data_IF_758670152058
#
_entry.id   IF_758670152058
#
_cell.length_a   1.000
_cell.length_b   1.000
_cell.length_c   1.000
_cell.angle_alpha   90.00
_cell.angle_beta   90.00
_cell.angle_gamma   90.00
#
_symmetry.space_group_name_H-M   'P 1'
#
loop_
_entity.id
_entity.type
_entity.pdbx_description
1 polymer ?
#
# COMPACT_ATOMS: atom_id res chain seq x y z
N UNK A 1 -1.11 13.52 -8.83
CA UNK A 1 -1.32 12.41 -8.62
C UNK A 1 -1.55 11.28 -9.69
N UNK A 2 -0.50 10.55 -10.26
CA UNK A 2 -1.00 9.52 -10.83
C UNK A 2 -1.75 8.60 -10.79
N UNK A 3 -3.02 8.72 -11.33
CA UNK A 3 -4.08 7.98 -10.70
C UNK A 3 -3.65 6.77 -10.99
N UNK A 4 -3.65 5.83 -9.66
CA UNK A 4 -4.07 4.44 -9.91
C UNK A 4 -5.17 3.32 -10.51
N UNK A 5 -4.64 2.79 -11.10
CA UNK A 5 -5.39 1.87 -12.33
C UNK A 5 -5.67 0.62 -11.23
N UNK A 6 -6.67 0.39 -10.24
CA UNK A 6 -6.88 -0.42 -9.45
C UNK A 6 -7.63 -1.57 -9.98
N UNK A 7 -8.33 -1.11 -11.29
CA UNK A 7 -8.87 -2.01 -12.03
C UNK A 7 -8.17 -2.69 -13.10
N UNK A 8 -7.39 -2.41 -13.73
CA UNK A 8 -6.32 -2.89 -14.67
C UNK A 8 -5.80 -3.70 -13.59
N UNK A 9 -5.23 -3.44 -12.59
CA UNK A 9 -4.72 -3.89 -11.84
C UNK A 9 -5.50 -6.06 -10.96
N UNK A 10 -6.15 -5.24 -10.72
CA UNK A 10 -7.36 -6.47 -10.79
C UNK A 10 -7.80 -7.17 -11.55
N UNK A 11 -7.93 -6.62 -12.86
CA UNK A 11 -8.06 -7.74 -13.72
C UNK A 11 -6.71 -8.13 -14.41
N UNK A 12 -5.51 -7.57 -13.95
CA UNK A 12 -3.90 -8.79 -14.13
C UNK A 12 -3.42 -9.73 -13.07
N UNK A 13 -4.56 -9.10 -12.09
CA UNK A 13 -3.98 -10.27 -11.03
C UNK A 13 -5.13 -11.44 -10.80
N UNK A 14 -6.17 -11.48 -11.37
CA UNK A 14 -7.39 -11.94 -11.84
C UNK A 14 -6.93 -13.21 -13.24
N UNK A 15 -6.44 -12.30 -14.21
CA UNK A 15 -5.48 -12.87 -15.38
C UNK A 15 -4.74 -14.29 -14.36
N UNK A 16 -3.59 -13.75 -14.12
CA UNK A 16 -2.46 -14.67 -13.51
C UNK A 16 -2.66 -15.49 -12.88
N UNK A 17 -3.81 -15.00 -12.02
CA UNK A 17 -4.59 -16.28 -11.01
C UNK A 17 -5.18 -17.30 -11.88
N UNK A 18 -6.47 -16.85 -13.03
CA UNK A 18 -6.62 -17.86 -14.16
C UNK A 18 -5.38 -19.05 -14.50
N UNK A 19 -4.65 -18.29 -14.96
CA UNK A 19 -3.24 -19.09 -15.55
C UNK A 19 -2.64 -19.76 -14.60
N UNK A 20 -2.35 -19.92 -13.60
CA UNK A 20 -1.77 -20.86 -12.47
C UNK A 20 -2.96 -21.80 -12.31
N UNK A 21 -4.41 -21.56 -11.97
CA UNK A 21 -4.86 -22.31 -11.52
C UNK A 21 -5.42 -23.12 -12.65
N UNK A 22 -5.87 -22.44 -14.22
CA UNK A 22 -6.63 -23.60 -15.11
C UNK A 22 -5.96 -24.07 -16.82
N UNK A 23 -4.69 -23.92 -16.11
CA UNK A 23 -4.09 -23.34 -17.68
C UNK A 23 -2.96 -24.82 -17.36
N UNK A 24 -3.10 -26.48 -17.65
CA UNK A 24 -1.92 -27.42 -16.85
C UNK A 24 -0.77 -27.15 -18.17
N UNK A 25 -1.16 -26.60 -19.33
CA UNK A 25 0.57 -26.48 -19.71
C UNK A 25 1.43 -25.59 -19.12
N UNK A 26 0.63 -24.54 -18.55
CA UNK A 26 1.50 -23.52 -18.15
C UNK A 26 1.44 -24.25 -16.94
N UNK A 27 1.48 -25.01 -16.10
CA UNK A 27 1.74 -25.52 -14.68
C UNK A 27 2.64 -26.81 -15.01
N UNK A 28 2.93 -27.67 -16.11
CA UNK A 28 3.52 -28.57 -16.53
C UNK A 28 4.92 -27.89 -17.40
N UNK A 29 4.65 -26.89 -17.86
CA UNK A 29 5.84 -26.00 -18.40
C UNK A 29 6.70 -25.63 -17.06
N UNK A 30 6.15 -25.25 -16.07
CA UNK A 30 6.92 -24.91 -14.75
C UNK A 30 7.74 -25.98 -13.98
N UNK A 31 7.26 -26.75 -14.18
CA UNK A 31 7.50 -28.17 -13.65
C UNK A 31 8.62 -28.58 -14.23
N UNK A 32 8.74 -29.21 -15.74
CA UNK A 32 9.27 -29.54 -16.47
C UNK A 32 10.74 -29.32 -16.42
N UNK A 33 11.08 -27.47 -16.13
CA UNK A 33 12.32 -27.16 -16.52
C UNK A 33 13.48 -26.45 -15.48
N UNK A 34 13.60 -27.21 -14.58
CA UNK A 34 14.66 -27.32 -13.02
C UNK A 34 14.41 -25.50 -12.75
N UNK A 35 12.81 -25.37 -13.00
CA UNK A 35 12.29 -23.92 -12.56
C UNK A 35 12.12 -23.35 -11.12
N UNK A 36 12.14 -24.85 -10.06
CA UNK A 36 11.93 -24.97 -8.98
C UNK A 36 12.61 -23.85 -7.99
N UNK A 37 13.09 -23.52 -8.93
CA UNK A 37 14.22 -21.89 -7.88
C UNK A 37 13.37 -21.19 -8.04
N UNK A 38 12.82 -20.22 -9.50
CA UNK A 38 11.99 -19.00 -9.63
C UNK A 38 10.50 -19.33 -8.73
N UNK A 39 9.94 -20.47 -8.94
CA UNK A 39 8.85 -20.50 -8.28
C UNK A 39 8.71 -20.57 -7.06
N UNK A 40 9.94 -20.96 -6.16
CA UNK A 40 9.96 -20.40 -5.00
C UNK A 40 10.33 -18.93 -4.55
N UNK A 41 11.08 -18.12 -5.61
CA UNK A 41 11.51 -16.87 -5.35
C UNK A 41 10.29 -16.29 -5.81
N UNK A 42 9.20 -16.65 -6.65
CA UNK A 42 7.95 -15.88 -6.96
C UNK A 42 6.86 -16.00 -5.43
N UNK A 43 6.60 -17.12 -5.22
CA UNK A 43 6.12 -17.67 -3.71
C UNK A 43 6.70 -17.03 -2.48
N UNK A 44 8.09 -16.62 -2.46
CA UNK A 44 8.91 -15.93 -1.36
C UNK A 44 7.90 -14.62 -1.36
N UNK A 45 8.52 -13.88 -2.51
CA UNK A 45 7.95 -12.66 -3.19
C UNK A 45 6.43 -12.41 -3.06
N UNK A 46 5.48 -13.31 -3.04
CA UNK A 46 4.20 -13.28 -2.89
C UNK A 46 4.03 -12.71 -1.07
N UNK A 47 4.88 -13.89 -0.35
CA UNK A 47 4.63 -13.85 1.20
C UNK A 47 4.82 -11.82 1.47
N UNK A 48 5.82 -11.86 1.10
CA UNK A 48 6.39 -10.75 1.40
C UNK A 48 5.34 -9.69 1.60
N UNK A 49 4.89 -9.71 -0.24
CA UNK A 49 3.67 -8.48 -0.19
C UNK A 49 2.23 -8.82 1.00
N UNK A 50 1.53 -10.44 1.19
CA UNK A 50 1.28 -10.05 2.37
C UNK A 50 1.28 -9.76 3.53
N UNK A 51 2.66 -9.59 3.64
CA UNK A 51 3.26 -8.89 5.25
C UNK A 51 3.03 -7.61 5.13
N UNK A 52 3.33 -7.21 3.57
CA UNK A 52 3.22 -5.44 2.89
C UNK A 52 1.77 -5.07 3.44
N UNK A 53 0.97 -5.76 2.78
CA UNK A 53 -0.63 -5.51 2.94
C UNK A 53 -0.75 -5.40 4.53
N UNK A 54 -0.38 -6.76 5.15
CA UNK A 54 -0.99 -6.84 6.80
C UNK A 54 -0.51 -5.58 7.30
N UNK A 55 0.85 -4.78 7.08
CA UNK A 55 1.29 -3.69 7.53
C UNK A 55 0.54 -2.50 7.31
N UNK A 56 0.24 -2.38 6.21
CA UNK A 56 -0.70 -1.28 5.38
C UNK A 56 -1.79 -1.48 5.40
N UNK A 57 -2.61 -2.34 5.62
CA UNK A 57 -3.99 -2.34 7.02
C UNK A 57 -3.82 -1.63 8.30
N UNK A 58 -3.04 -2.27 8.88
CA UNK A 58 -2.54 -1.59 10.28
C UNK A 58 -2.41 0.01 10.38
N UNK A 59 -2.01 0.56 9.16
CA UNK A 59 -1.25 1.97 8.99
C UNK A 59 -3.20 2.11 8.73
N UNK A 60 -3.63 1.73 7.81
CA UNK A 60 -5.48 2.56 7.12
C UNK A 60 -6.39 2.65 8.78
N UNK A 61 -6.42 1.33 9.26
CA UNK A 61 -6.56 1.43 10.64
C UNK A 61 -6.56 2.65 11.39
N UNK A 62 -4.95 2.76 12.33
CA UNK A 62 -4.55 3.76 12.20
C UNK A 62 -5.03 5.18 12.00
N UNK A 63 -5.07 5.51 10.72
CA UNK A 63 -5.43 6.60 10.13
C UNK A 63 -7.35 6.92 10.17
N UNK A 64 -7.42 5.64 10.02
CA UNK A 64 -9.11 5.52 10.12
C UNK A 64 -9.51 6.18 11.75
N UNK A 65 -8.85 5.66 12.84
CA UNK A 65 -9.25 5.78 14.08
C UNK A 65 -9.27 6.70 14.50
N UNK A 66 -7.72 7.70 13.87
CA UNK A 66 -7.01 9.12 14.21
C UNK A 66 -8.08 10.05 14.13
N UNK A 67 -8.84 9.68 12.32
CA UNK A 67 -9.89 10.64 11.67
C UNK A 67 -11.16 10.88 12.83
N UNK A 68 -11.39 9.61 12.99
CA UNK A 68 -12.88 9.51 13.52
C UNK A 68 -12.86 10.24 15.20
N UNK A 69 -11.53 9.98 15.84
CA UNK A 69 -11.09 10.79 16.78
C UNK A 69 -11.23 12.19 17.45
N UNK A 70 -10.63 12.70 16.06
CA UNK A 70 -10.68 13.81 15.39
C UNK A 70 -11.79 14.44 15.25
N UNK A 71 -12.90 13.95 14.08
CA UNK A 71 -13.81 14.33 13.88
C UNK A 71 -14.89 14.81 15.20
N UNK A 72 -15.17 13.58 16.49
CA UNK A 72 -16.03 14.18 17.26
C UNK A 72 -15.26 14.94 17.81
N UNK A 73 -14.04 15.49 17.87
CA UNK A 73 -13.72 16.68 18.79
C UNK A 73 -13.90 17.84 17.90
N UNK A 74 -13.96 17.92 17.33
CA UNK A 74 -14.17 19.24 16.09
C UNK A 74 -15.79 19.28 16.01
N UNK A 75 -16.91 18.11 16.31
CA UNK A 75 -18.12 18.41 16.35
C UNK A 75 -18.54 18.37 17.67
N UNK A 76 -17.61 18.23 18.94
CA UNK A 76 -18.02 18.83 19.64
C UNK A 76 -18.57 19.79 20.60
N UNK A 77 -19.15 21.21 20.33
CA UNK A 77 -19.73 22.24 20.96
C UNK A 77 -19.31 22.45 22.26
N UNK A 78 -18.63 21.92 23.29
CA UNK A 78 -18.05 22.18 24.24
C UNK A 78 -16.86 22.46 24.37
N UNK A 79 -15.82 22.28 23.44
CA UNK A 79 -14.76 22.18 23.02
C UNK A 79 -14.16 23.87 22.64
N UNK A 80 -13.41 24.50 23.28
CA UNK A 80 -13.14 26.05 22.53
C UNK A 80 -11.70 25.58 21.44
N UNK A 81 -11.60 26.67 20.64
CA UNK A 81 -10.88 26.45 19.65
C UNK A 81 -9.46 26.13 19.67
N UNK A 82 -8.82 26.53 20.90
CA UNK A 82 -7.34 26.30 21.41
C UNK A 82 -6.95 24.45 21.73
N UNK A 83 -8.59 24.35 22.43
CA UNK A 83 -8.54 22.49 22.59
C UNK A 83 -8.49 21.55 20.92
N UNK A 84 -9.17 22.23 20.09
CA UNK A 84 -9.51 21.19 18.76
C UNK A 84 -8.53 21.93 18.60
N UNK A 85 -7.54 22.99 18.02
CA UNK A 85 -6.00 22.86 17.72
C UNK A 85 -5.36 21.98 18.18
N UNK A 86 -5.28 21.80 19.37
CA UNK A 86 -4.24 20.73 19.81
C UNK A 86 -4.63 19.61 20.01
N UNK A 87 -5.86 19.17 19.42
CA UNK A 87 -6.44 18.08 19.09
C UNK A 87 -5.74 17.61 17.60
N UNK A 88 -5.96 18.33 16.81
CA UNK A 88 -5.54 17.82 15.36
C UNK A 88 -3.93 17.62 15.58
N UNK A 89 -3.38 18.52 16.47
CA UNK A 89 -2.11 18.90 16.37
C UNK A 89 -1.24 17.47 16.72
N UNK A 90 -2.00 17.07 17.60
CA UNK A 90 -2.11 15.41 18.08
C UNK A 90 -2.26 14.81 17.42
N UNK A 91 -2.86 14.38 16.57
CA UNK A 91 -3.45 13.36 15.22
C UNK A 91 -2.18 13.18 14.99
N UNK A 92 -1.97 14.89 14.06
CA UNK A 92 -0.96 14.78 13.10
C UNK A 92 0.16 14.25 13.72
N UNK A 93 1.01 14.25 14.53
CA UNK A 93 2.07 13.91 15.04
C UNK A 93 2.02 12.50 15.70
N UNK A 94 1.08 12.13 16.03
CA UNK A 94 0.78 10.33 16.13
C UNK A 94 0.82 9.49 14.76
N UNK A 95 -0.14 10.45 13.52
CA UNK A 95 0.25 9.57 12.64
C UNK A 95 1.33 9.84 11.82
N UNK A 96 2.09 10.60 11.88
CA UNK A 96 3.32 11.11 11.35
C UNK A 96 4.45 10.24 12.06
N UNK A 97 4.15 9.71 13.24
CA UNK A 97 5.24 8.46 13.76
C UNK A 97 4.79 7.29 13.29
N UNK A 98 4.17 6.86 13.71
CA UNK A 98 3.03 5.58 13.23
C UNK A 98 3.57 5.11 11.34
N UNK A 99 3.02 6.32 10.82
CA UNK A 99 3.35 6.22 8.99
C UNK A 99 4.75 5.90 8.70
N UNK A 100 5.80 6.37 9.49
CA UNK A 100 7.45 6.50 9.23
C UNK A 100 7.55 5.05 9.73
N UNK A 101 6.97 5.01 11.08
CA UNK A 101 7.68 3.30 11.56
C UNK A 101 6.88 2.50 10.95
N UNK A 102 5.89 2.40 9.77
CA UNK A 102 5.28 1.47 8.85
C UNK A 102 6.68 1.32 8.03
N UNK A 103 6.86 2.61 6.82
CA UNK A 103 7.39 2.88 6.03
C UNK A 103 8.68 2.00 6.43
N UNK A 104 9.26 2.32 7.58
CA UNK A 104 10.72 1.78 8.08
C UNK A 104 10.42 -0.08 8.31
N UNK A 105 9.66 -0.41 8.60
CA UNK A 105 9.17 -1.93 8.39
C UNK A 105 9.30 -2.25 6.95
N UNK A 106 8.87 -1.91 6.47
CA UNK A 106 8.22 -1.95 4.89
C UNK A 106 9.63 -2.32 3.82
N UNK A 107 10.14 -1.31 4.58
CA UNK A 107 12.23 -1.07 4.33
C UNK A 107 13.48 -2.25 5.16
N UNK A 108 12.60 -2.95 5.95
CA UNK A 108 13.47 -3.79 7.18
C UNK A 108 12.82 -4.73 6.00
N UNK A 109 11.83 -5.00 5.69
CA UNK A 109 11.21 -6.36 4.79
C UNK A 109 11.89 -6.29 3.29
N UNK A 110 12.47 -5.08 3.14
CA UNK A 110 13.10 -5.18 1.18
C UNK A 110 14.54 -5.26 1.85
N UNK A 111 15.09 -5.72 2.91
CA UNK A 111 16.27 -5.74 3.42
C UNK A 111 16.98 -7.10 2.76
N UNK A 112 16.03 -8.18 2.56
CA UNK A 112 16.30 -9.16 1.36
C UNK A 112 16.72 -8.98 0.04
N UNK A 113 18.15 -8.71 -0.07
CA UNK A 113 18.87 -7.46 -1.00
C UNK A 113 18.77 -8.54 -2.40
N UNK A 114 17.77 -9.62 -2.81
CA UNK A 114 17.48 -10.33 -3.73
C UNK A 114 16.56 -9.34 -4.48
N UNK A 115 15.58 -8.52 -4.47
CA UNK A 115 14.58 -8.62 -5.08
C UNK A 115 14.43 -6.94 -5.93
N UNK A 116 15.16 -6.21 -5.80
CA UNK A 116 15.50 -5.15 -6.84
C UNK A 116 16.50 -5.41 -8.43
N UNK A 117 17.61 -6.32 -8.28
CA UNK A 117 18.27 -6.57 -8.84
C UNK A 117 17.75 -7.68 -10.12
N UNK A 118 17.22 -8.71 -9.46
CA UNK A 118 16.68 -9.85 -9.80
C UNK A 118 15.75 -10.03 -11.29
N UNK A 119 14.82 -8.47 -11.09
CA UNK A 119 13.70 -8.52 -12.10
C UNK A 119 14.45 -8.35 -14.01
N UNK A 120 15.66 -7.76 -14.08
CA UNK A 120 16.50 -7.57 -15.13
C UNK A 120 16.97 -9.04 -15.77
N UNK A 121 17.22 -9.99 -15.04
CA UNK A 121 17.76 -11.21 -15.69
C UNK A 121 17.09 -12.39 -16.72
N UNK A 122 17.15 -11.46 -18.09
CA UNK A 122 16.64 -12.47 -18.91
C UNK A 122 16.49 -13.76 -19.77
N UNK A 123 15.90 -14.64 -19.46
CA UNK A 123 15.42 -15.60 -20.00
C UNK A 123 13.90 -16.20 -20.06
N UNK A 124 13.01 -15.63 -20.89
CA UNK A 124 12.00 -15.91 -20.39
C UNK A 124 11.01 -17.55 -20.86
N UNK A 125 10.15 -17.47 -19.97
CA UNK A 125 8.64 -18.04 -19.92
C UNK A 125 7.64 -17.12 -19.41
N UNK A 126 7.02 -16.89 -20.31
CA UNK A 126 5.98 -15.59 -20.19
C UNK A 126 5.10 -15.45 -19.22
N UNK A 127 4.53 -16.76 -18.52
CA UNK A 127 3.62 -16.87 -17.84
C UNK A 127 4.57 -16.63 -16.18
N UNK A 128 5.50 -17.04 -16.21
CA UNK A 128 5.76 -16.29 -14.53
C UNK A 128 6.13 -14.80 -14.20
N UNK A 129 7.00 -14.68 -15.71
CA UNK A 129 7.23 -13.20 -15.53
C UNK A 129 5.78 -12.16 -15.46
N UNK A 130 4.62 -12.75 -16.05
CA UNK A 130 3.58 -12.22 -15.87
C UNK A 130 3.14 -12.01 -14.13
N UNK A 131 3.41 -13.14 -13.31
CA UNK A 131 2.98 -12.98 -12.06
C UNK A 131 4.00 -12.42 -11.65
N UNK A 132 5.21 -12.29 -11.62
CA UNK A 132 6.51 -11.87 -11.43
C UNK A 132 5.86 -9.85 -11.17
N UNK A 133 5.30 -9.40 -12.45
CA UNK A 133 4.69 -8.31 -13.33
C UNK A 133 3.96 -7.38 -12.37
N UNK A 134 2.68 -8.68 -11.99
CA UNK A 134 1.72 -8.44 -11.54
C UNK A 134 1.93 -8.36 -9.83
N UNK A 135 3.19 -9.24 -9.27
CA UNK A 135 3.23 -8.90 -7.68
C UNK A 135 4.39 -6.93 -7.80
N UNK A 136 5.22 -7.07 -8.93
CA UNK A 136 5.62 -5.75 -8.89
C UNK A 136 4.58 -4.19 -8.72
N UNK A 137 3.79 -4.67 -9.54
CA UNK A 137 2.58 -3.30 -9.65
C UNK A 137 1.59 -3.31 -8.09
N UNK A 138 1.44 -4.83 -7.89
CA UNK A 138 0.72 -4.65 -6.37
C UNK A 138 1.52 -3.62 -5.51
N UNK A 139 3.16 -4.29 -5.03
CA UNK A 139 3.62 -3.34 -4.19
C UNK A 139 3.70 -2.47 -4.65
N UNK A 140 3.55 -1.47 -6.23
CA UNK A 140 3.75 -0.20 -6.28
C UNK A 140 2.05 0.39 -5.73
N UNK A 141 1.16 -0.23 -6.01
CA UNK A 141 -0.12 0.08 -5.94
C UNK A 141 0.05 0.50 -4.35
N UNK A 142 -0.03 -0.43 -3.20
CA UNK A 142 0.50 -0.47 -2.13
C UNK A 142 1.08 0.78 -0.97
N UNK A 143 2.22 1.08 -1.92
CA UNK A 143 2.91 2.16 -1.53
C UNK A 143 2.74 3.43 -1.65
N UNK A 144 2.14 3.33 -2.72
CA UNK A 144 1.25 4.67 -3.35
C UNK A 144 0.12 5.32 -2.82
N UNK A 145 -0.66 3.80 -2.19
CA UNK A 145 -1.87 4.14 -1.49
C UNK A 145 -1.44 4.55 -0.10
N UNK A 146 -0.51 4.04 0.41
CA UNK A 146 0.17 4.62 1.86
C UNK A 146 0.75 6.01 1.99
N UNK A 147 1.33 5.93 0.92
CA UNK A 147 1.91 7.54 0.58
C UNK A 147 0.30 8.33 -0.14
N UNK A 148 -0.11 8.24 -0.79
CA UNK A 148 -1.53 9.08 -0.84
C UNK A 148 -2.20 9.61 0.28
N UNK A 149 -2.66 8.36 1.67
CA UNK A 149 -3.08 8.59 2.94
C UNK A 149 -2.29 9.42 3.61
N UNK A 150 -0.91 9.35 3.56
CA UNK A 150 -0.01 9.66 4.28
C UNK A 150 -0.04 11.35 4.08
N UNK A 151 0.31 11.73 2.69
CA UNK A 151 -0.27 13.12 1.57
C UNK A 151 -1.34 13.85 2.49
N UNK A 152 -2.60 12.97 2.20
CA UNK A 152 -3.89 13.31 2.57
C UNK A 152 -4.02 13.86 3.90
N UNK A 153 -3.34 13.02 4.84
CA UNK A 153 -3.35 13.48 6.40
C UNK A 153 -2.19 14.84 6.73
N UNK A 154 -1.22 14.64 6.07
CA UNK A 154 -0.19 15.41 6.45
C UNK A 154 0.66 17.19 5.89
N UNK A 155 -0.89 17.48 4.70
CA UNK A 155 -0.84 18.38 3.70
C UNK A 155 -1.28 19.44 5.11
N UNK A 156 -0.86 20.92 4.87
CA UNK A 156 -1.73 21.81 5.59
C UNK A 156 -2.50 22.87 4.97
N UNK A 157 -3.64 22.30 5.85
CA UNK A 157 -4.55 22.27 5.11
C UNK A 157 -5.39 23.80 4.20
N UNK A 158 -4.31 24.95 4.73
CA UNK A 158 -4.41 26.21 4.43
C UNK A 158 -3.40 26.24 3.12
N UNK A 159 -4.48 27.04 1.98
CA UNK A 159 -3.78 27.00 0.64
C UNK A 159 -2.44 28.29 1.04
N UNK A 160 -1.09 28.08 0.71
CA UNK A 160 0.30 28.90 -0.20
C UNK A 160 1.23 27.94 -0.84
N UNK A 161 1.14 27.91 -2.49
CA UNK A 161 2.06 27.48 -3.20
C UNK A 161 3.37 26.87 -2.69
N UNK A 162 3.70 26.07 -2.85
CA UNK A 162 5.09 25.68 -3.19
C UNK A 162 6.09 26.57 -3.43
N UNK A 163 7.08 27.25 -2.83
CA UNK A 163 7.99 27.84 -3.49
C UNK A 163 8.95 26.39 -4.17
N UNK A 164 8.77 26.94 -5.44
CA UNK A 164 9.40 26.05 -6.16
C UNK A 164 11.49 26.03 -5.96
N UNK A 165 11.71 24.41 -5.80
CA UNK A 165 13.24 24.43 -5.45
C UNK A 165 13.42 23.35 -4.40
N UNK A 166 12.98 22.47 -4.18
CA UNK A 166 14.57 21.10 -4.02
C UNK A 166 13.95 19.95 -4.11
N UNK A 167 13.70 19.34 -5.17
CA UNK A 167 14.12 17.76 -5.36
C UNK A 167 15.19 16.90 -4.93
N UNK A 168 15.17 17.30 -3.47
CA UNK A 168 15.48 16.18 -2.16
C UNK A 168 14.79 15.41 -1.55
N UNK A 169 14.53 14.09 -2.19
CA UNK A 169 13.42 13.15 -1.12
C UNK A 169 12.47 13.30 -1.19
N UNK A 170 11.29 12.71 -1.74
CA UNK A 170 9.82 12.70 -1.59
C UNK A 170 9.50 12.94 -0.40
N UNK A 171 10.18 12.49 1.02
CA UNK A 171 10.31 11.99 2.34
C UNK A 171 10.24 13.78 3.21
N UNK A 172 11.14 14.91 2.30
CA UNK A 172 11.54 15.64 3.51
C UNK A 172 10.29 16.72 3.17
N UNK A 173 9.62 16.90 2.31
CA UNK A 173 9.03 17.86 1.54
C UNK A 173 7.29 18.01 2.44
N UNK A 174 7.02 17.76 3.79
CA UNK A 174 5.82 18.01 3.74
C UNK A 174 5.34 18.12 5.15
N UNK A 175 6.39 18.43 5.67
CA UNK A 175 6.35 18.95 7.08
C UNK A 175 6.71 20.72 7.31
N UNK A 176 5.67 21.86 6.43
CA UNK A 176 5.49 23.11 6.62
C UNK A 176 4.71 23.04 7.44
N UNK A 177 5.11 23.99 8.51
CA UNK A 177 3.77 24.25 9.63
C UNK A 177 3.51 25.56 9.15
N UNK A 178 2.10 25.35 9.01
CA UNK A 178 1.71 26.88 9.06
C UNK A 178 1.10 27.27 10.36
N UNK A 179 2.02 28.70 10.75
CA UNK A 179 1.92 29.47 12.00
C UNK A 179 0.62 30.59 11.34
N UNK A 180 -0.58 29.53 11.60
CA UNK A 180 -1.56 30.98 10.79
C UNK A 180 -2.91 30.95 11.74
N UNK A 181 -3.72 31.96 12.07
CA UNK A 181 -4.87 32.11 12.67
C UNK A 181 -5.73 31.11 12.60
N UNK A 182 -5.83 30.21 13.19
CA UNK A 182 -7.28 29.39 13.30
C UNK A 182 -8.24 29.64 13.35
N UNK A 183 -9.33 30.24 12.36
CA UNK A 183 -10.90 30.35 12.81
C UNK A 183 -11.69 29.46 12.34
N UNK A 184 -12.85 29.73 12.71
CA UNK A 184 -14.40 29.23 12.83
C UNK A 184 -14.59 28.33 11.34
N UNK A 185 -14.03 29.27 10.35
CA UNK A 185 -13.81 29.12 8.73
C UNK A 185 -12.88 27.72 8.29
N UNK A 186 -12.07 28.25 8.66
CA UNK A 186 -10.72 26.75 8.85
C UNK A 186 -10.91 25.57 9.47
N UNK A 187 -11.80 25.75 10.46
CA UNK A 187 -11.84 24.59 11.39
C UNK A 187 -13.29 23.72 10.39
N UNK A 188 -14.33 24.60 9.73
CA UNK A 188 -14.93 23.87 9.39
C UNK A 188 -14.56 23.24 7.83
N UNK A 189 -13.57 24.25 7.23
CA UNK A 189 -12.77 23.26 6.01
C UNK A 189 -12.47 22.06 6.38
N UNK A 190 -11.60 22.46 7.52
CA UNK A 190 -10.79 21.40 7.82
C UNK A 190 -11.61 19.83 8.19
N UNK A 191 -12.78 20.22 9.09
CA UNK A 191 -14.00 18.95 9.39
C UNK A 191 -14.41 18.34 7.92
N UNK A 192 -15.06 19.39 7.10
CA UNK A 192 -15.67 18.90 5.68
C UNK A 192 -14.04 17.87 4.88
N UNK A 193 -13.09 18.61 4.68
CA UNK A 193 -11.97 17.63 4.84
C UNK A 193 -11.55 16.16 5.35
N UNK A 194 -11.54 16.35 6.36
CA UNK A 194 -11.33 14.93 7.21
C UNK A 194 -12.69 14.26 7.12
N UNK A 195 -13.73 14.42 6.76
CA UNK A 195 -14.97 13.08 6.01
C UNK A 195 -14.72 12.94 4.83
N UNK A 196 -13.91 13.43 3.66
CA UNK A 196 -13.74 13.32 2.48
C UNK A 196 -12.59 12.21 2.80
N UNK A 197 -11.83 12.52 3.46
CA UNK A 197 -10.58 11.68 3.82
C UNK A 197 -10.80 10.15 4.68
N UNK A 198 -11.96 10.30 5.37
CA UNK A 198 -12.53 8.97 5.70
C UNK A 198 -13.11 7.76 4.97
N UNK A 199 -13.97 8.39 3.61
CA UNK A 199 -14.11 8.08 2.63
C UNK A 199 -13.27 7.43 1.93
N UNK A 200 -11.96 8.33 1.58
CA UNK A 200 -11.15 7.63 0.58
C UNK A 200 -10.37 6.74 1.93
N UNK A 201 -10.07 6.77 2.64
CA UNK A 201 -9.45 5.67 3.93
C UNK A 201 -10.69 4.18 3.59
N UNK A 202 -11.71 4.50 3.38
CA UNK A 202 -12.52 3.56 3.42
C UNK A 202 -12.44 2.54 2.26
N UNK A 203 -12.52 3.43 0.89
CA UNK A 203 -12.82 2.87 -0.30
C UNK A 203 -10.93 2.03 -0.41
N UNK A 204 -9.80 2.65 -0.49
CA UNK A 204 -8.76 2.67 -0.32
C UNK A 204 -8.28 1.24 0.57
N UNK A 205 -8.90 0.75 1.87
CA UNK A 205 -8.87 -0.42 2.74
C UNK A 205 -9.87 -1.41 2.01
N UNK A 206 -11.08 -1.05 1.36
CA UNK A 206 -11.73 -2.42 0.41
C UNK A 206 -10.35 -3.16 -0.64
N UNK A 207 -9.86 -2.04 -1.25
CA UNK A 207 -9.17 -2.33 -2.57
C UNK A 207 -7.78 -3.14 -1.50
N UNK A 208 -7.36 -3.09 -0.55
CA UNK A 208 -6.25 -3.12 -0.08
C UNK A 208 -6.75 -5.18 0.21
N UNK A 209 -8.30 -5.20 0.38
CA UNK A 209 -8.45 -6.44 1.21
C UNK A 209 -8.50 -7.33 -0.09
N UNK A 210 -9.55 -6.64 -1.31
CA UNK A 210 -9.28 -7.10 -2.50
C UNK A 210 -8.11 -8.15 -2.91
N UNK A 211 -7.25 -6.89 -2.33
CA UNK A 211 -5.58 -7.15 -3.26
C UNK A 211 -5.08 -8.63 -2.21
N UNK A 212 -5.34 -8.33 -1.31
CA UNK A 212 -4.95 -9.20 -0.01
C UNK A 212 -5.13 -10.61 -0.33
N UNK A 213 -6.75 -10.87 -0.98
CA UNK A 213 -7.42 -11.97 -1.15
C UNK A 213 -6.67 -12.64 -2.33
N UNK A 214 -6.43 -11.80 -3.42
CA UNK A 214 -5.81 -12.60 -4.84
C UNK A 214 -4.60 -13.23 -4.41
N UNK A 215 -3.66 -11.86 -3.33
CA UNK A 215 -2.39 -12.56 -3.15
C UNK A 215 -2.02 -13.88 -2.90
N UNK A 216 -3.39 -14.31 -1.74
CA UNK A 216 -3.24 -15.22 -1.14
C UNK A 216 -3.86 -16.38 -2.02
N UNK A 217 -4.70 -16.59 -2.90
CA UNK A 217 -4.88 -17.28 -4.50
C UNK A 217 -3.90 -17.36 -5.16
N UNK A 218 -2.85 -16.45 -5.42
CA UNK A 218 -1.40 -16.72 -6.41
C UNK A 218 -0.69 -17.70 -5.48
N UNK A 219 -0.87 -17.11 -4.17
CA UNK A 219 0.40 -18.09 -3.16
C UNK A 219 -0.05 -19.41 -3.28
N UNK A 220 -1.48 -19.69 -3.07
CA UNK A 220 -2.08 -21.53 -3.09
C UNK A 220 -1.29 -22.21 -4.04
N UNK A 221 -1.91 -21.17 -4.96
CA UNK A 221 -1.59 -21.60 -6.80
C UNK A 221 -0.13 -22.73 -7.03
N UNK A 222 0.90 -21.44 -6.33
CA UNK A 222 2.24 -21.41 -6.40
C UNK A 222 2.98 -22.67 -5.38
N UNK A 223 1.98 -22.71 -4.17
CA UNK A 223 2.78 -23.93 -3.39
C UNK A 223 2.05 -25.23 -3.58
N UNK A 224 1.09 -24.90 -4.28
CA UNK A 224 -0.03 -26.66 -5.27
C UNK A 224 1.28 -27.25 -6.43
N UNK A 225 1.58 -25.48 -7.27
CA UNK A 225 2.46 -26.08 -8.15
C UNK A 225 3.99 -26.90 -7.43
N UNK A 226 4.74 -25.91 -6.96
CA UNK A 226 5.69 -26.55 -5.63
C UNK A 226 5.63 -28.21 -5.47
N UNK A 227 4.33 -28.18 -4.79
CA UNK A 227 4.24 -29.31 -4.07
C UNK A 227 4.03 -30.54 -4.92
N UNK A 228 3.24 -30.38 -6.22
CA UNK A 228 3.16 -31.68 -7.55
C UNK A 228 4.29 -31.94 -7.48
N UNK A 229 5.77 -31.07 -7.89
CA UNK A 229 6.74 -31.41 -7.91
C UNK A 229 7.47 -32.60 -7.02
N UNK A 230 7.37 -32.20 -6.18
CA UNK A 230 7.75 -33.29 -4.79
C UNK A 230 7.34 -34.87 -4.87
N UNK A 231 6.50 -35.17 -5.26
CA UNK A 231 5.10 -35.94 -5.53
C UNK A 231 5.72 -36.82 -6.47
N UNK A 232 6.39 -36.91 -7.75
CA UNK A 232 6.46 -37.50 -8.53
C UNK A 232 7.69 -38.29 -8.51
N UNK A 233 7.03 -39.48 -8.75
CA UNK A 233 8.60 -40.63 -8.69
C UNK A 233 8.72 -40.78 -9.62
N UNK A 234 10.82 -40.90 -9.76
CA UNK A 234 11.11 -41.10 -10.71
C UNK A 234 11.33 -43.01 -10.96
#
# INVERSE_FOLDING_TARGET
MALLDLEGLRELQDCANYLLDHCPEARESLCQQGKENWIEQVSEASLIMLDVCNVSKDVMALVRHGLQDLQLTLRCNGSNLTEKIAAYNRYRNKLKKETLKCLNSLKSIEGGRGMMEMMEMQSIEQNLLFVAEVLREVRRAIVTMVDSLFSLVCVPWLERKPSIGSYSSIFTMQFCCFDDAWDEVAMQSASTRLEAAEITVEELEIELECIFRRLIQTRVSLLNILTANKTSPV
#
